data_IF_350448849825
#
_entry.id   IF_350448849825
#
_cell.length_a   1.000
_cell.length_b   1.000
_cell.length_c   1.000
_cell.angle_alpha   90.00
_cell.angle_beta   90.00
_cell.angle_gamma   90.00
#
_symmetry.space_group_name_H-M   'P 1'
#
loop_
_entity.id
_entity.type
_entity.pdbx_description
1 polymer ?
#
# COMPACT_ATOMS: atom_id res chain seq x y z
N UNK A 1 -0.02 -12.27 2.83
CA UNK A 1 0.44 -11.24 2.00
C UNK A 1 1.50 -11.15 2.03
N UNK A 2 2.82 -12.01 1.28
CA UNK A 2 3.94 -11.56 1.42
C UNK A 2 4.68 -10.48 0.18
N UNK A 3 5.95 -10.02 0.22
CA UNK A 3 6.67 -9.70 -0.43
C UNK A 3 6.35 -10.10 -1.97
N UNK A 4 6.41 -11.23 -1.48
CA UNK A 4 7.35 -12.29 -2.31
C UNK A 4 5.96 -12.38 -3.92
N UNK A 5 4.88 -12.80 -3.09
CA UNK A 5 3.57 -12.70 -3.50
C UNK A 5 3.22 -11.26 -4.73
N UNK A 6 3.64 -10.13 -3.70
CA UNK A 6 3.77 -9.26 -4.55
C UNK A 6 4.24 -9.04 -5.90
N UNK A 7 5.72 -8.90 -5.91
CA UNK A 7 6.64 -9.57 -6.72
C UNK A 7 6.06 -10.20 -8.04
N UNK A 8 5.89 -11.42 -7.68
CA UNK A 8 4.77 -12.14 -8.50
C UNK A 8 3.94 -11.86 -9.38
N UNK A 9 3.08 -10.97 -9.09
CA UNK A 9 1.54 -10.61 -9.01
C UNK A 9 1.87 -9.75 -10.34
N UNK A 10 2.71 -8.45 -9.68
CA UNK A 10 2.55 -7.52 -10.19
C UNK A 10 4.23 -7.30 -11.12
N UNK A 11 5.00 -8.53 -11.06
CA UNK A 11 6.02 -8.22 -11.76
C UNK A 11 7.22 -7.46 -11.65
N UNK A 12 7.08 -6.92 -10.34
CA UNK A 12 7.61 -5.66 -9.74
C UNK A 12 9.46 -5.78 -9.79
N UNK A 13 10.48 -4.97 -9.65
CA UNK A 13 11.80 -5.13 -9.09
C UNK A 13 11.72 -4.44 -7.96
N UNK A 14 12.52 -5.09 -6.96
CA UNK A 14 12.49 -4.73 -5.56
C UNK A 14 14.30 -4.30 -5.20
N UNK A 15 14.50 -2.57 -4.81
CA UNK A 15 15.52 -2.48 -4.72
C UNK A 15 15.75 -1.68 -3.24
N UNK A 16 16.39 -2.10 -2.02
CA UNK A 16 16.65 -1.45 -1.01
C UNK A 16 17.67 -0.28 -1.41
N UNK A 17 17.08 0.76 -0.95
CA UNK A 17 18.07 1.70 -0.56
C UNK A 17 18.53 2.04 0.86
N UNK A 18 19.77 2.94 1.18
CA UNK A 18 20.07 2.83 2.91
C UNK A 18 19.19 4.22 3.24
N UNK A 19 17.90 3.79 4.16
CA UNK A 19 17.54 4.79 4.71
C UNK A 19 17.65 5.93 5.92
N UNK A 20 19.10 5.69 6.11
CA UNK A 20 20.06 6.58 6.73
C UNK A 20 20.10 7.74 5.94
N UNK A 21 20.28 7.84 4.35
CA UNK A 21 20.77 8.85 3.82
C UNK A 21 19.64 9.66 2.93
N UNK A 22 18.18 9.38 3.15
CA UNK A 22 16.66 9.89 2.74
C UNK A 22 16.01 9.39 4.03
N UNK A 23 15.81 9.95 5.06
CA UNK A 23 15.40 9.60 6.53
C UNK A 23 13.54 9.67 6.28
N UNK A 24 13.46 10.84 5.42
CA UNK A 24 11.86 11.10 5.07
C UNK A 24 10.84 10.35 4.30
N UNK A 25 12.06 9.08 3.00
CA UNK A 25 11.76 8.37 1.99
C UNK A 25 11.51 6.99 2.33
N UNK A 26 10.75 6.69 2.50
CA UNK A 26 10.03 5.14 2.78
C UNK A 26 10.32 4.37 1.69
N UNK A 27 9.63 4.82 0.33
CA UNK A 27 9.57 4.35 -0.98
C UNK A 27 9.51 5.09 -2.03
N UNK A 28 9.60 4.41 -3.19
CA UNK A 28 9.17 5.35 -4.33
C UNK A 28 9.16 4.17 -5.48
N UNK A 29 8.29 4.60 -6.30
CA UNK A 29 8.03 4.00 -7.44
C UNK A 29 9.08 4.30 -8.91
N UNK A 30 9.48 3.78 -9.34
CA UNK A 30 9.83 4.42 -10.65
C UNK A 30 9.41 3.09 -11.65
N UNK A 31 8.58 3.76 -13.03
CA UNK A 31 7.76 3.63 -14.24
C UNK A 31 8.17 2.85 -15.05
N UNK A 32 9.34 3.49 -15.49
CA UNK A 32 10.22 2.72 -17.21
C UNK A 32 10.98 1.88 -16.61
N UNK A 33 11.14 1.33 -15.58
CA UNK A 33 12.01 0.07 -15.26
C UNK A 33 10.99 -0.78 -14.33
N UNK A 34 9.83 -0.63 -14.16
CA UNK A 34 8.96 -1.05 -12.66
C UNK A 34 9.53 -1.80 -11.80
N UNK A 35 10.54 -0.48 -11.13
CA UNK A 35 10.97 -1.12 -10.36
C UNK A 35 10.32 0.38 -8.89
N UNK A 36 9.92 -0.57 -7.92
CA UNK A 36 10.26 -0.02 -6.28
C UNK A 36 11.22 0.15 -5.56
N UNK A 37 11.44 1.08 -4.92
CA UNK A 37 12.88 1.49 -4.35
C UNK A 37 11.81 1.39 -2.84
N UNK A 38 12.36 1.00 -1.71
CA UNK A 38 12.00 0.30 -0.46
C UNK A 38 12.93 0.84 0.58
N UNK A 39 13.03 1.55 1.69
CA UNK A 39 14.09 1.42 2.94
C UNK A 39 14.60 0.74 3.30
N UNK A 40 15.94 0.49 3.72
CA UNK A 40 16.22 -0.94 4.27
C UNK A 40 15.57 -0.82 5.62
N UNK A 41 15.50 0.23 6.52
CA UNK A 41 14.62 0.43 7.93
C UNK A 41 13.77 -0.09 8.18
N UNK A 42 12.83 -0.48 6.76
CA UNK A 42 11.73 -1.43 6.97
C UNK A 42 11.53 -2.46 7.88
N UNK A 43 10.39 -2.40 8.76
CA UNK A 43 10.24 -4.12 8.82
C UNK A 43 9.61 -4.67 7.73
N UNK A 44 9.33 -5.80 7.94
CA UNK A 44 8.50 -6.92 6.76
C UNK A 44 7.45 -6.66 6.38
N UNK A 45 6.53 -6.35 7.34
CA UNK A 45 4.90 -5.47 7.40
C UNK A 45 4.87 -4.45 6.72
N UNK A 46 5.67 -3.32 7.00
CA UNK A 46 6.19 -1.70 6.72
C UNK A 46 6.19 -1.59 4.94
N UNK A 47 7.27 -3.00 5.20
CA UNK A 47 7.64 -3.45 3.27
C UNK A 47 6.82 -3.57 2.44
N UNK A 48 5.53 -4.34 2.97
CA UNK A 48 4.69 -5.13 2.39
C UNK A 48 3.71 -3.72 2.24
N UNK A 49 3.62 -2.77 2.96
CA UNK A 49 2.66 -2.05 3.13
C UNK A 49 3.15 -0.85 2.30
N UNK A 50 4.21 -0.27 2.27
CA UNK A 50 4.97 0.77 1.34
C UNK A 50 5.09 0.58 0.00
N UNK A 51 5.41 -0.62 -0.12
CA UNK A 51 5.19 -1.39 -1.77
C UNK A 51 3.99 -1.53 -2.29
N UNK A 52 2.62 -1.71 -1.81
CA UNK A 52 1.62 -1.79 -2.26
C UNK A 52 1.20 -0.03 -2.57
N UNK A 53 1.25 1.06 -1.34
CA UNK A 53 1.17 1.97 -1.85
C UNK A 53 1.92 2.70 -3.22
N UNK A 54 3.12 2.20 -3.16
CA UNK A 54 4.53 2.79 -4.50
C UNK A 54 3.32 2.24 -5.91
N UNK A 55 3.32 0.66 -5.56
CA UNK A 55 2.41 0.09 -6.94
C UNK A 55 1.07 0.54 -7.74
N UNK A 56 0.37 1.35 -6.69
CA UNK A 56 -0.60 2.72 -6.67
C UNK A 56 -0.53 3.25 -7.12
N UNK A 57 0.98 3.79 -7.56
CA UNK A 57 1.39 5.50 -8.01
C UNK A 57 1.64 4.38 -9.93
N UNK A 58 1.73 3.40 -9.89
CA UNK A 58 1.95 2.60 -11.22
C UNK A 58 1.51 3.75 -12.81
N UNK A 59 -0.33 4.22 -12.54
CA UNK A 59 -0.19 4.21 -13.87
C UNK A 59 -0.47 5.73 -13.45
N UNK A 60 0.17 6.70 -12.48
CA UNK A 60 -0.22 8.12 -12.27
C UNK A 60 1.03 8.63 -13.18
N UNK A 61 0.98 9.66 -14.01
CA UNK A 61 1.92 11.00 -15.06
C UNK A 61 2.96 11.51 -13.86
N UNK A 62 3.68 12.40 -14.19
CA UNK A 62 4.62 13.45 -13.90
C UNK A 62 3.94 14.22 -13.21
N UNK A 63 2.89 14.78 -14.61
CA UNK A 63 2.36 15.80 -14.14
C UNK A 63 1.21 15.55 -13.70
N UNK A 64 0.44 14.63 -13.87
CA UNK A 64 -0.75 14.34 -12.76
C UNK A 64 -0.35 14.49 -11.60
N UNK A 65 0.80 13.77 -10.73
CA UNK A 65 1.26 14.02 -9.43
C UNK A 65 1.76 15.23 -9.36
N UNK A 66 2.07 15.96 -9.84
CA UNK A 66 2.68 17.85 -9.46
C UNK A 66 1.39 18.45 -9.84
N UNK A 67 0.23 18.50 -10.52
CA UNK A 67 -0.55 19.46 -10.33
C UNK A 67 -2.16 18.53 -9.44
N UNK A 68 -2.24 17.52 -8.83
CA UNK A 68 -2.75 16.51 -8.29
C UNK A 68 -2.56 15.70 -7.38
N UNK A 69 -1.19 16.14 -6.25
CA UNK A 69 -0.72 15.18 -5.65
C UNK A 69 -1.43 14.64 -4.53
N UNK A 70 -2.28 15.61 -4.06
CA UNK A 70 -3.10 14.79 -2.69
C UNK A 70 -4.14 13.83 -3.62
N UNK A 71 -4.46 13.73 -4.72
CA UNK A 71 -5.32 12.92 -5.35
C UNK A 71 -4.34 11.43 -5.68
N UNK A 72 -3.27 11.49 -6.44
CA UNK A 72 -2.72 10.30 -5.96
C UNK A 72 -2.44 9.36 -4.73
N UNK A 73 -1.84 10.40 -4.32
CA UNK A 73 -1.66 9.78 -2.66
C UNK A 73 -2.60 9.33 -1.94
N UNK A 74 -3.85 9.59 -2.09
CA UNK A 74 -5.48 9.30 -2.07
C UNK A 74 -5.69 7.94 -2.77
N UNK A 75 -5.28 7.48 -4.13
CA UNK A 75 -5.46 6.96 -5.08
C UNK A 75 -4.31 5.73 -4.61
N UNK A 76 -3.36 6.02 -4.22
CA UNK A 76 -1.98 5.02 -3.72
C UNK A 76 -2.00 4.35 -2.37
N UNK A 77 -2.85 5.13 -1.45
CA UNK A 77 -3.21 4.55 0.00
C UNK A 77 -4.48 3.75 -0.29
N UNK A 78 -4.99 4.16 -1.14
CA UNK A 78 -6.74 3.20 -1.23
C UNK A 78 -5.97 2.03 -2.09
N UNK A 79 -5.17 1.58 -2.80
CA UNK A 79 -4.37 0.50 -3.43
C UNK A 79 -4.23 -0.23 -2.58
N UNK A 80 -3.21 0.14 -1.75
CA UNK A 80 -2.76 -0.50 -0.94
C UNK A 80 -3.79 -0.80 0.66
N UNK A 81 -4.68 -0.16 0.51
CA UNK A 81 -5.71 -0.22 1.65
C UNK A 81 -6.20 -1.36 1.23
N UNK A 82 -6.75 -1.61 -0.03
CA UNK A 82 -7.80 -2.59 -0.78
C UNK A 82 -6.87 -3.86 -0.54
N UNK A 83 -5.89 -4.60 -0.99
CA UNK A 83 -5.23 -5.53 -1.24
C UNK A 83 -4.86 -5.65 0.15
N UNK A 84 -4.27 -4.88 1.26
CA UNK A 84 -4.33 -5.08 2.70
C UNK A 84 -5.75 -6.11 3.17
N UNK A 85 -6.71 -5.07 3.14
CA UNK A 85 -8.17 -5.80 3.52
C UNK A 85 -8.58 -6.97 3.40
N UNK A 86 -8.51 -6.82 1.50
CA UNK A 86 -8.43 -8.62 0.60
C UNK A 86 -7.94 -9.87 1.34
N UNK A 87 -6.76 -9.39 2.00
CA UNK A 87 -5.46 -10.36 2.20
C UNK A 87 -6.21 -10.46 3.90
N UNK A 88 -6.75 -9.78 4.58
CA UNK A 88 -7.47 -9.81 5.85
C UNK A 88 -8.59 -10.88 5.63
N UNK A 89 -9.33 -10.12 4.80
CA UNK A 89 -10.65 -10.78 4.72
C UNK A 89 -10.25 -12.50 4.16
N UNK A 90 -9.42 -12.76 3.60
CA UNK A 90 -8.92 -14.33 2.73
C UNK A 90 -8.54 -14.80 4.11
N UNK A 91 -8.19 -14.62 4.92
CA UNK A 91 -7.55 -15.12 6.55
C UNK A 91 -8.36 -14.85 7.65
N UNK A 92 -9.93 -15.12 7.30
CA UNK A 92 -10.60 -14.94 8.34
C UNK A 92 -11.67 -16.44 8.00
N UNK A 93 -12.29 -16.92 8.98
CA UNK A 93 -13.36 -18.56 8.47
C UNK A 93 -14.73 -17.20 7.94
N UNK A 94 -14.87 -16.43 8.80
CA UNK A 94 -15.89 -15.76 8.44
C UNK A 94 -15.37 -14.07 8.36
N UNK A 95 -16.14 -13.41 6.53
CA UNK A 95 -15.49 -11.75 6.82
C UNK A 95 -16.08 -10.90 7.49
N UNK A 96 -17.48 -11.59 7.82
CA UNK A 96 -18.45 -10.39 8.81
C UNK A 96 -17.63 -10.25 9.84
N UNK A 97 -16.58 -11.05 10.34
CA UNK A 97 -15.94 -10.66 11.72
C UNK A 97 -14.54 -9.67 11.71
N UNK A 98 -14.59 -9.39 10.27
CA UNK A 98 -13.83 -7.96 10.11
C UNK A 98 -14.01 -6.58 11.04
N UNK A 99 -12.68 -7.03 12.09
CA UNK A 99 -12.80 -5.49 12.59
C UNK A 99 -11.59 -4.30 12.30
N UNK A 100 -12.62 -3.48 11.63
CA UNK A 100 -11.70 -2.63 11.04
C UNK A 100 -10.52 -1.71 11.98
N UNK A 101 -11.44 -1.37 13.39
CA UNK A 101 -10.46 -0.97 14.20
C UNK A 101 -9.41 -1.35 14.52
N UNK A 102 -8.73 -2.94 14.69
CA UNK A 102 -8.25 -3.27 15.04
C UNK A 102 -7.25 -3.80 13.73
N UNK A 103 -8.02 -3.86 12.75
CA UNK A 103 -7.03 -3.40 11.18
C UNK A 103 -6.14 -2.56 11.19
N UNK A 104 -6.77 -1.31 11.57
CA UNK A 104 -6.46 0.35 10.99
C UNK A 104 -5.29 0.33 12.16
N UNK A 105 -5.66 -0.20 13.52
CA UNK A 105 -4.01 -0.17 14.80
C UNK A 105 -3.19 -1.11 14.15
N UNK A 106 -3.12 -2.35 13.82
CA UNK A 106 -2.29 -2.82 13.34
C UNK A 106 -1.46 -2.44 11.92
N UNK A 107 -2.08 -2.20 10.65
CA UNK A 107 -1.42 -1.26 10.24
C UNK A 107 -0.99 -0.06 10.35
N UNK A 108 -1.06 0.76 11.36
CA UNK A 108 -0.89 2.24 11.99
C UNK A 108 -1.57 3.03 11.01
N UNK A 109 -2.78 3.17 10.25
CA UNK A 109 -3.39 3.66 9.50
C UNK A 109 -4.14 4.80 10.55
N UNK A 110 -4.00 6.33 10.54
CA UNK A 110 -4.76 7.48 11.43
C UNK A 110 -5.40 8.25 11.15
N UNK A 111 -5.60 8.40 9.78
CA UNK A 111 -6.44 9.52 9.22
C UNK A 111 -8.02 9.12 8.84
N UNK A 112 -9.04 9.63 8.95
CA UNK A 112 -10.18 10.14 8.72
C UNK A 112 -10.35 9.41 7.02
N UNK A 113 -9.39 10.07 5.92
CA UNK A 113 -9.46 9.20 5.22
C UNK A 113 -9.31 7.73 5.11
N UNK A 114 -7.96 6.95 5.66
CA UNK A 114 -7.95 5.99 6.10
C UNK A 114 -9.17 5.18 6.48
N UNK A 115 -9.45 5.19 7.27
CA UNK A 115 -10.92 4.76 8.12
C UNK A 115 -12.19 4.64 6.96
N UNK A 116 -12.46 5.63 6.39
CA UNK A 116 -13.51 5.78 5.02
C UNK A 116 -12.87 4.42 4.13
N UNK A 117 -11.64 4.89 3.33
CA UNK A 117 -11.04 4.06 2.57
C UNK A 117 -11.35 2.34 2.85
N UNK A 118 -10.79 1.88 4.39
CA UNK A 118 -10.99 0.63 4.71
C UNK A 118 -12.11 -0.23 4.96
N UNK A 119 -13.30 0.72 5.42
CA UNK A 119 -14.45 0.69 5.35
C UNK A 119 -15.41 0.25 4.23
N UNK A 120 -14.87 1.67 2.74
CA UNK A 120 -15.37 1.39 1.43
C UNK A 120 -14.99 -0.08 0.82
N UNK A 121 -13.62 -0.24 1.17
CA UNK A 121 -12.73 -0.87 0.37
C UNK A 121 -13.48 -2.38 1.12
N UNK A 122 -13.51 -2.77 2.52
CA UNK A 122 -14.37 -3.77 2.90
C UNK A 122 -15.95 -4.20 2.43
N UNK A 123 -16.48 -3.34 2.92
CA UNK A 123 -17.86 -3.24 1.81
C UNK A 123 -18.02 -3.97 0.27
N UNK A 124 -16.91 -3.01 -0.39
CA UNK A 124 -16.71 -3.55 -2.01
C UNK A 124 -16.53 -5.31 -2.17
N UNK A 125 -15.71 -5.92 -0.97
CA UNK A 125 -15.04 -6.69 -1.10
C UNK A 125 -16.50 -8.09 -0.74
N UNK A 126 -16.99 -7.54 -0.48
CA UNK A 126 -18.47 -8.16 0.54
C UNK A 126 -19.62 -8.57 -0.56
N UNK A 127 -19.32 -7.85 -1.44
CA UNK A 127 -20.53 -7.05 -2.82
C UNK A 127 -20.13 -8.93 -3.68
#
# INVERSE_FOLDING_TARGET
>A
MTEKEIISHFQVRIVDFDGELIPDELGFYEKETNTAFLSNKLSKKERVKVLLHELGHKDHTRSEYQNARLRCENEADRNMIHHLVKDALESLDDPTEFDYLKFMSYYNLKTMTNEVMVKEEYFALME
#
